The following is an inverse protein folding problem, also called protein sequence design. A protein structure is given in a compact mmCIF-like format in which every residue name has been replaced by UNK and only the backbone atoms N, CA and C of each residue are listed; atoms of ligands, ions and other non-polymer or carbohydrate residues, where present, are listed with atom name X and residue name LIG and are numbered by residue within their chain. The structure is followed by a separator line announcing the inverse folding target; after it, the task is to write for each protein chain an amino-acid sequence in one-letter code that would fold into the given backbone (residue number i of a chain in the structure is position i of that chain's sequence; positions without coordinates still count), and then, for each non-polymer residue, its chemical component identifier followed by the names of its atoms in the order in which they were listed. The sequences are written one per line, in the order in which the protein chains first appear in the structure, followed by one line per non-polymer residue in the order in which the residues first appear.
data_IF_106450460165
#
_entry.id   IF_106450460165
#
_cell.length_a   1.000
_cell.length_b   1.000
_cell.length_c   1.000
_cell.angle_alpha   90.00
_cell.angle_beta   90.00
_cell.angle_gamma   90.00
#
_symmetry.space_group_name_H-M   'P 1'
#
loop_
_entity.id
_entity.type
_entity.pdbx_description
1 polymer ?
#
# COMPACT_ATOMS: atom_id res chain seq x y z
N UNK A 1 -10.31 -1.23 3.49
CA UNK A 1 -9.19 -0.27 2.95
C UNK A 1 -7.32 -0.68 3.42
N UNK A 2 -6.91 -1.51 2.16
CA UNK A 2 -5.51 -1.75 2.42
C UNK A 2 -4.67 -0.35 2.29
N UNK A 3 -3.58 -0.36 2.91
CA UNK A 3 -2.63 0.27 2.97
C UNK A 3 -1.36 0.08 2.37
N UNK A 4 -0.82 0.26 1.40
CA UNK A 4 0.72 0.09 1.11
C UNK A 4 2.19 1.06 1.61
N UNK A 5 3.48 0.43 1.88
CA UNK A 5 4.27 1.05 2.26
C UNK A 5 4.40 2.33 1.05
N UNK A 6 4.73 2.15 -0.25
CA UNK A 6 4.81 3.16 -1.18
C UNK A 6 3.30 4.43 -0.86
N UNK A 7 1.99 4.34 -0.28
CA UNK A 7 0.98 4.69 -0.15
C UNK A 7 1.27 5.66 1.11
N UNK A 8 1.39 5.10 2.14
CA UNK A 8 2.00 5.63 3.56
C UNK A 8 3.58 6.92 3.10
N UNK A 9 4.37 5.78 2.67
CA UNK A 9 5.30 6.81 2.71
C UNK A 9 5.59 7.70 1.94
N UNK A 10 4.12 8.05 0.68
CA UNK A 10 4.01 9.05 -0.41
C UNK A 10 3.14 10.25 0.96
N UNK A 11 2.21 10.14 1.78
CA UNK A 11 1.92 10.60 2.95
C UNK A 11 2.70 11.40 3.72
N UNK A 12 3.27 10.51 4.22
CA UNK A 12 4.45 11.11 5.18
C UNK A 12 5.56 11.78 4.73
N UNK A 13 5.85 11.79 3.20
CA UNK A 13 6.99 12.74 2.27
C UNK A 13 6.04 13.60 2.11
N UNK A 14 4.99 13.76 2.50
CA UNK A 14 4.18 14.84 1.86
C UNK A 14 4.40 14.92 0.21
N UNK A 15 4.60 13.85 -0.77
CA UNK A 15 4.55 13.41 -1.94
C UNK A 15 3.26 14.35 -2.42
N UNK A 16 3.47 14.43 -4.16
CA UNK A 16 2.24 15.21 -4.61
C UNK A 16 1.17 14.52 -4.58
N UNK A 17 0.78 12.97 -4.02
CA UNK A 17 -0.07 12.16 -4.39
C UNK A 17 -1.13 12.74 -2.44
N UNK A 18 -0.19 12.85 -1.56
CA UNK A 18 -0.08 12.86 -0.18
C UNK A 18 -1.49 13.62 0.34
N UNK A 19 -2.43 14.51 -0.25
CA UNK A 19 -3.24 14.99 0.11
C UNK A 19 -4.65 14.00 -0.13
N UNK A 20 -4.34 13.62 -1.48
CA UNK A 20 -5.50 12.45 -2.14
C UNK A 20 -5.49 11.60 -1.62
N UNK A 21 -4.49 10.94 -1.03
CA UNK A 21 -3.99 9.62 -0.21
C UNK A 21 -4.41 9.67 1.49
N UNK A 22 -4.27 10.53 1.84
CA UNK A 22 -4.85 11.00 2.96
C UNK A 22 -6.31 11.43 3.28
N UNK A 23 -7.19 12.09 2.12
CA UNK A 23 -8.67 11.87 2.43
C UNK A 23 -9.23 10.92 2.62
N UNK A 24 -8.43 10.36 1.11
CA UNK A 24 -9.42 8.56 0.82
C UNK A 24 -9.28 7.50 2.09
N UNK A 25 -8.11 7.67 2.62
CA UNK A 25 -8.05 6.91 3.94
C UNK A 25 -8.48 7.59 5.00
N UNK A 26 -8.84 8.39 5.26
CA UNK A 26 -9.49 9.00 6.60
C UNK A 26 -10.90 8.85 6.26
N UNK A 27 -11.28 8.59 4.84
CA UNK A 27 -12.62 8.61 4.65
C UNK A 27 -12.97 7.08 4.64
N UNK A 28 -12.46 6.33 5.06
CA UNK A 28 -12.53 4.30 4.83
C UNK A 28 -13.03 4.36 6.19
N UNK A 29 -13.72 3.11 5.81
CA UNK A 29 -14.29 2.18 7.17
C UNK A 29 -13.42 2.13 8.27
N UNK A 30 -12.57 1.72 7.36
CA UNK A 30 -11.22 0.78 7.99
C UNK A 30 -9.77 0.89 7.37
N UNK A 31 -8.93 1.24 8.04
CA UNK A 31 -7.43 0.75 7.21
C UNK A 31 -6.14 0.20 8.24
N UNK A 32 -6.29 -0.98 7.38
CA UNK A 32 -5.15 -1.73 7.66
C UNK A 32 -4.26 -2.10 6.72
N UNK A 33 -2.96 -2.12 7.43
CA UNK A 33 -1.26 -2.79 6.94
C UNK A 33 -1.11 -4.12 7.09
N UNK A 34 -0.84 -4.65 6.26
CA UNK A 34 0.14 -5.92 6.71
C UNK A 34 1.30 -5.71 7.82
N UNK A 35 1.51 -6.44 8.51
CA UNK A 35 2.65 -6.45 9.70
C UNK A 35 3.92 -6.67 9.31
N UNK A 36 4.36 -7.14 7.77
CA UNK A 36 5.68 -6.98 7.16
C UNK A 36 5.73 -5.96 6.69
N UNK A 37 4.40 -5.12 5.62
CA UNK A 37 4.65 -3.69 4.95
C UNK A 37 4.66 -2.83 5.66
N UNK A 38 4.18 -3.00 7.37
CA UNK A 38 4.80 -1.53 8.09
C UNK A 38 6.36 -1.70 8.94
N UNK A 39 6.49 -2.81 8.37
CA UNK A 39 8.54 -3.16 9.20
C UNK A 39 9.02 -2.24 7.58
N UNK A 40 8.96 -2.91 6.21
CA UNK A 40 8.99 -1.95 5.17
C UNK A 40 8.80 -0.62 5.07
N UNK A 41 7.77 -0.11 5.20
CA UNK A 41 7.47 1.38 5.52
C UNK A 41 8.49 1.90 6.40
N UNK A 42 8.19 1.68 7.79
CA UNK A 42 9.12 2.09 8.85
C UNK A 42 10.93 1.88 8.47
N UNK A 43 11.37 0.93 7.60
CA UNK A 43 12.85 0.83 7.13
C UNK A 43 13.08 2.13 6.43
N UNK A 44 12.17 2.26 5.45
CA UNK A 44 12.11 2.77 4.34
C UNK A 44 11.94 5.25 5.20
N UNK A 45 11.57 5.02 6.19
CA UNK A 45 11.15 6.26 6.60
C UNK A 45 12.27 6.66 7.79
N UNK A 46 12.80 5.69 8.34
CA UNK A 46 13.86 5.28 9.33
C UNK A 46 15.09 5.80 8.85
N UNK A 47 15.30 5.14 7.89
CA UNK A 47 17.17 5.20 7.14
C UNK A 47 16.65 6.16 6.36
N UNK A 48 16.24 7.15 6.48
CA UNK A 48 16.59 8.53 6.12
C UNK A 48 17.16 8.95 7.03
N UNK A 49 17.19 8.93 8.51
CA UNK A 49 18.00 9.43 9.74
C UNK A 49 17.52 10.59 10.03
N UNK A 50 16.31 10.94 9.68
CA UNK A 50 15.26 12.06 10.53
C UNK A 50 14.25 12.67 11.03
N UNK A 51 14.67 12.05 12.65
CA UNK A 51 13.78 11.88 13.62
C UNK A 51 12.55 12.48 13.21
N UNK A 52 11.86 13.61 12.38
CA UNK A 52 11.12 14.38 12.49
C UNK A 52 10.10 13.21 11.40
N UNK A 53 10.68 12.39 10.60
CA UNK A 53 10.15 12.02 9.52
C UNK A 53 9.90 10.65 10.57
N UNK A 54 10.21 9.96 11.14
CA UNK A 54 10.06 8.76 12.08
C UNK A 54 8.54 9.08 12.92
N UNK A 55 9.00 10.35 13.24
CA UNK A 55 7.35 10.76 15.01
C UNK A 55 6.44 10.76 13.60
N UNK A 56 6.58 11.83 12.50
CA UNK A 56 5.58 12.10 11.31
C UNK A 56 4.92 10.51 10.65
N UNK A 57 6.10 9.99 10.98
CA UNK A 57 5.01 8.25 10.20
C UNK A 57 4.17 7.80 11.52
N UNK A 58 4.23 7.78 12.55
CA UNK A 58 3.87 7.04 13.66
C UNK A 58 2.61 8.06 14.14
N UNK A 59 2.75 9.73 13.62
CA UNK A 59 1.23 10.39 13.90
C UNK A 59 0.13 10.14 12.56
N UNK A 60 1.02 9.87 11.88
CA UNK A 60 -0.11 9.32 10.39
C UNK A 60 -0.67 8.09 10.80
N UNK A 61 0.24 6.68 11.19
CA UNK A 61 -0.64 5.63 11.08
C UNK A 61 -1.41 5.96 12.47
N UNK A 62 -1.40 6.43 13.82
CA UNK A 62 -2.29 6.86 14.34
C UNK A 62 -3.69 7.65 14.23
N UNK A 63 -3.34 8.61 13.68
CA UNK A 63 -4.49 9.61 13.03
C UNK A 63 -5.53 8.58 11.76
N UNK A 64 -4.63 8.26 11.25
CA UNK A 64 -5.62 7.16 10.40
C UNK A 64 -6.21 5.92 11.16
N UNK A 65 -5.95 5.77 11.89
CA UNK A 65 -6.37 4.50 13.03
C UNK A 65 -5.79 3.25 12.61
N UNK A 66 -4.41 3.17 11.87
CA UNK A 66 -4.04 2.04 10.91
C UNK A 66 -4.10 0.73 11.76
N UNK A 67 -4.52 -0.33 11.61
CA UNK A 67 -4.62 -1.42 12.23
C UNK A 67 -3.57 -2.41 11.15
N UNK A 68 -2.21 -2.69 12.17
CA UNK A 68 -1.42 -3.45 11.67
C UNK A 68 -2.18 -5.21 11.64
N UNK A 69 -2.32 -5.88 10.79
CA UNK A 69 -2.96 -6.87 10.56
C UNK A 69 -1.84 -7.85 10.53
N UNK A 70 -1.80 -8.68 11.27
CA UNK A 70 -1.38 -9.98 11.52
C UNK A 70 -1.02 -10.96 9.99
N UNK A 71 0.42 -11.06 10.01
CA UNK A 71 0.62 -12.05 8.52
C UNK A 71 0.24 -13.44 8.72
N UNK A 72 -0.77 -14.23 8.22
CA UNK A 72 -1.39 -15.05 8.46
C UNK A 72 -0.63 -16.21 7.41
N UNK A 73 -0.80 -17.63 7.79
CA UNK A 73 -0.10 -19.15 6.54
C UNK A 73 -1.11 -18.68 5.92
N UNK A 74 -2.23 -18.33 5.47
CA UNK A 74 -3.29 -17.86 4.42
C UNK A 74 -2.25 -16.74 3.74
N UNK A 75 -1.96 -15.68 4.40
CA UNK A 75 -1.53 -14.79 3.77
C UNK A 75 -0.06 -15.31 3.06
N UNK A 76 0.51 -15.81 3.44
CA UNK A 76 1.93 -16.37 2.72
C UNK A 76 1.50 -17.57 1.62
N UNK A 77 0.13 -18.18 1.60
CA UNK A 77 0.41 -18.66 0.32
C UNK A 77 -0.25 -17.48 -0.72
N UNK A 78 -1.28 -16.87 -0.17
CA UNK A 78 -1.13 -15.55 -1.48
C UNK A 78 -0.31 -15.01 -1.65
N UNK A 79 0.61 -14.92 -1.06
CA UNK A 79 1.97 -14.03 -1.47
C UNK A 79 3.03 -14.74 -2.28
N UNK A 80 2.54 -16.11 -1.77
CA UNK A 80 3.69 -16.87 -3.50
C UNK A 80 3.31 -16.79 -4.12
N UNK A 81 1.70 -17.40 -4.27
CA UNK A 81 0.96 -17.11 -5.64
C UNK A 81 1.29 -15.93 -6.50
N UNK A 82 0.78 -14.89 -5.33
CA UNK A 82 1.24 -13.02 -6.62
C UNK A 82 2.47 -13.34 -6.72
N UNK A 83 3.54 -14.00 -6.40
CA UNK A 83 4.44 -14.08 -6.76
C UNK A 83 5.14 -14.86 -8.16
N UNK A 84 4.74 -15.66 -7.89
CA UNK A 84 4.27 -16.94 -8.76
C UNK A 84 4.11 -16.57 -10.19
N UNK A 85 2.81 -15.77 -9.90
CA UNK A 85 2.04 -15.36 -11.48
C UNK A 85 2.38 -13.50 -12.03
N UNK A 86 2.76 -12.72 -10.73
CA UNK A 86 2.56 -11.63 -11.03
C UNK A 86 3.74 -10.77 -11.08
N UNK A 87 4.82 -11.71 -10.19
CA UNK A 87 6.35 -11.33 -9.59
C UNK A 87 7.36 -11.13 -10.29
N UNK A 88 8.44 -10.26 -10.08
CA UNK A 88 9.79 -10.48 -10.99
C UNK A 88 10.30 -12.06 -11.42
N UNK A 89 10.26 -11.76 -12.60
CA UNK A 89 10.89 -12.87 -13.20
C UNK A 89 10.21 -13.83 -13.56
N UNK A 90 8.71 -13.82 -13.39
CA UNK A 90 7.85 -14.61 -13.63
C UNK A 90 7.55 -14.45 -15.37
N UNK A 91 7.86 -13.19 -15.64
CA UNK A 91 7.50 -12.87 -17.24
C UNK A 91 6.47 -11.91 -17.58
N UNK A 92 5.57 -11.87 -16.14
CA UNK A 92 4.21 -11.05 -16.13
C UNK A 92 5.07 -9.37 -16.02
N UNK A 93 4.11 -8.22 -17.03
CA UNK A 93 4.39 -6.97 -16.72
C UNK A 93 4.24 -6.33 -15.35
N UNK A 94 3.87 -7.06 -14.71
CA UNK A 94 3.72 -6.04 -13.35
C UNK A 94 4.51 -6.60 -12.43
N UNK A 95 5.65 -7.31 -12.30
CA UNK A 95 6.70 -7.51 -11.82
C UNK A 95 6.78 -7.30 -10.03
N UNK A 96 5.71 -7.71 -9.61
CA UNK A 96 5.64 -7.71 -8.16
C UNK A 96 7.24 -8.01 -7.25
N UNK A 97 7.92 -7.37 -6.35
CA UNK A 97 8.66 -7.31 -5.43
C UNK A 97 8.20 -8.35 -3.98
N UNK A 98 9.16 -8.59 -3.38
CA UNK A 98 8.34 -9.47 -2.34
C UNK A 98 7.44 -8.75 -1.31
N UNK A 99 7.89 -7.39 -0.92
CA UNK A 99 7.10 -6.26 -0.30
C UNK A 99 5.81 -6.12 -0.92
N UNK A 100 5.44 -5.98 -2.13
CA UNK A 100 4.05 -5.85 -2.82
C UNK A 100 3.17 -7.44 -2.41
N UNK A 101 3.75 -8.14 -2.29
CA UNK A 101 3.11 -9.14 -2.49
C UNK A 101 2.52 -9.31 -0.93
N UNK A 102 2.93 -8.59 -0.19
CA UNK A 102 2.58 -9.31 1.20
C UNK A 102 1.66 -7.70 1.73
N UNK A 103 0.99 -6.87 0.82
CA UNK A 103 -0.03 -5.92 0.29
C UNK A 103 -0.73 -6.69 -0.66
N UNK A 104 -0.54 -7.38 -1.38
CA UNK A 104 -1.49 -7.88 -2.17
C UNK A 104 -2.43 -9.01 -1.52
N UNK A 105 -1.73 -9.50 -0.70
CA UNK A 105 -2.31 -10.96 -0.01
C UNK A 105 -3.00 -10.40 0.84
N UNK A 106 -2.98 -9.52 1.85
CA UNK A 106 -3.92 -9.19 2.88
C UNK A 106 -5.17 -8.60 2.01
N UNK A 107 -4.76 -7.71 1.03
CA UNK A 107 -6.03 -7.31 0.21
C UNK A 107 -7.01 -8.33 -0.48
N UNK A 108 -6.63 -9.07 -0.83
CA UNK A 108 -6.98 -10.86 -1.58
C UNK A 108 -7.80 -11.02 -0.24
N UNK A 109 -6.91 -11.82 0.67
CA UNK A 109 -7.63 -12.33 2.06
C UNK A 109 -8.55 -11.77 2.58
N UNK A 110 -8.93 -10.06 3.06
CA UNK A 110 -9.52 -9.53 3.37
C UNK A 110 -10.69 -8.67 2.62
N UNK A 111 -10.66 -9.23 0.77
CA UNK A 111 -11.48 -8.86 -0.16
C UNK A 111 -11.80 -7.04 0.02
N UNK A 112 -10.35 -6.10 0.40
CA UNK A 112 -11.01 -4.90 0.70
C UNK A 112 -9.97 -4.20 -0.65
N UNK A 113 -9.80 -3.02 -0.95
CA UNK A 113 -8.66 -2.03 -2.04
C UNK A 113 -7.69 -1.91 -1.76
N UNK A 114 -6.95 -1.91 -2.24
CA UNK A 114 -5.46 -1.25 -1.99
C UNK A 114 -5.31 0.11 -2.40
N UNK A 115 -4.64 0.84 -1.14
CA UNK A 115 -4.43 2.24 -1.48
C UNK A 115 -2.55 1.78 -1.83
N UNK A 116 -2.26 2.06 -2.93
CA UNK A 116 -0.73 2.49 -3.24
C UNK A 116 -0.66 3.41 -4.49
N UNK A 117 0.83 3.58 -4.30
CA UNK A 117 1.70 4.75 -5.10
C UNK A 117 2.07 3.98 -6.72
N UNK A 118 2.59 4.46 -7.52
CA UNK A 118 3.23 3.69 -8.57
C UNK A 118 2.30 2.83 -9.42
N UNK A 119 2.71 1.92 -10.36
CA UNK A 119 2.23 0.86 -11.67
C UNK A 119 2.47 -0.48 -10.89
N UNK A 120 3.17 -0.58 -9.97
CA UNK A 120 3.61 -2.50 -9.78
C UNK A 120 2.09 -3.05 -9.47
N UNK A 121 1.24 -2.33 -9.33
CA UNK A 121 -0.49 -3.28 -8.95
C UNK A 121 -1.01 -2.94 -10.28
N UNK A 122 -1.20 -2.36 -11.32
CA UNK A 122 -2.02 -1.89 -11.97
C UNK A 122 -2.23 -2.96 -12.75
N UNK A 123 -1.05 -3.79 -13.06
CA UNK A 123 -1.39 -5.40 -13.87
C UNK A 123 -1.59 -6.36 -13.35
N UNK A 124 -2.27 -6.24 -12.00
CA UNK A 124 -2.74 -7.24 -11.11
C UNK A 124 -4.38 -7.27 -11.46
N UNK A 125 -4.95 -8.40 -10.02
CA UNK A 125 -6.36 -8.37 -10.26
C UNK A 125 -6.89 -7.95 -9.00
N UNK A 126 -6.08 -7.18 -8.40
CA UNK A 126 -6.05 -6.55 -7.05
C UNK A 126 -7.19 -5.24 -7.26
N UNK A 127 -8.19 -4.76 -6.55
CA UNK A 127 -9.03 -3.57 -6.66
C UNK A 127 -8.24 -2.40 -6.19
N UNK A 128 -7.71 -1.55 -6.55
CA UNK A 128 -7.25 -0.27 -6.42
C UNK A 128 -8.41 0.39 -6.07
N UNK A 129 -7.57 1.67 -4.91
CA UNK A 129 -8.56 2.64 -4.62
C UNK A 129 -8.50 3.86 -5.79
N UNK A 130 -7.75 4.16 -6.11
CA UNK A 130 -7.64 4.57 -7.24
C UNK A 130 -7.59 4.07 -8.93
N UNK A 131 -8.47 4.36 -9.66
CA UNK A 131 -8.35 3.25 -10.46
C UNK A 131 -7.20 4.30 -11.99
N UNK A 132 -6.26 2.86 -12.94
CA UNK A 132 -5.52 4.06 -13.44
C UNK A 132 -5.37 5.11 -14.07
N UNK A 133 -4.89 6.31 -14.41
CA UNK A 133 -5.08 7.25 -14.61
C UNK A 133 -5.37 8.77 -14.05
N UNK A 134 -5.96 8.16 -12.70
CA UNK A 134 -5.82 9.37 -11.76
C UNK A 134 -5.13 10.30 -11.42
N UNK A 135 -5.60 11.40 -11.83
CA UNK A 135 -5.29 12.36 -11.58
C UNK A 135 -6.12 13.47 -10.81
N UNK A 136 -5.05 13.85 -9.04
CA UNK A 136 -5.63 14.23 -8.47
C UNK A 136 -6.10 16.08 -9.25
N UNK A 137 -7.34 16.14 -9.08
CA UNK A 137 -8.42 17.40 -9.70
C UNK A 137 -8.73 16.94 -10.62
N UNK A 138 -9.07 16.21 -11.38
CA UNK A 138 -9.38 15.57 -12.85
C UNK A 138 -10.24 14.62 -12.43
N UNK A 139 -11.93 15.03 -12.26
CA UNK A 139 -12.96 13.91 -12.58
C UNK A 139 -12.56 13.18 -13.60
N UNK A 140 -12.81 11.47 -13.56
CA UNK A 140 -12.85 10.87 -15.05
C UNK A 140 -13.96 11.34 -15.33
N UNK A 141 -13.92 11.87 -16.67
CA UNK A 141 -14.73 11.58 -17.58
C UNK A 141 -15.66 10.73 -17.92
N UNK A 142 -16.73 11.19 -18.33
CA UNK A 142 -17.99 9.69 -17.84
C UNK A 142 -17.84 8.78 -18.90
#
# INVERSE_FOLDING_TARGET
MILDSSAVCAIVLKEAEALAYSNAASEAESVRMAAPTFVEAAMVIDGKGRPELTRSFDEVLAWLHVEIAPFTERQARLAREAFRDFGRGSGHRARLNLGDCFSYALAKDVSEPLLYKGDDFVHTDVRAVFPRGYVEGVSPRP
#
